data_IF_724014599418
#
_entry.id   IF_724014599418
#
_cell.length_a   1.000
_cell.length_b   1.000
_cell.length_c   1.000
_cell.angle_alpha   90.00
_cell.angle_beta   90.00
_cell.angle_gamma   90.00
#
_symmetry.space_group_name_H-M   'P 1'
#
loop_
_entity.id
_entity.type
_entity.pdbx_description
1 polymer ?
#
# COMPACT_ATOMS: atom_id res chain seq x y z
N UNK A 1 -15.80 18.08 15.31
CA UNK A 1 -16.20 18.03 13.78
C UNK A 1 -16.67 16.87 13.25
N UNK A 2 -15.84 15.82 13.08
CA UNK A 2 -15.75 14.60 12.60
C UNK A 2 -16.77 13.70 13.09
N UNK A 3 -16.78 13.61 14.68
CA UNK A 3 -17.94 13.12 14.99
C UNK A 3 -19.13 13.01 15.02
N UNK A 4 -19.73 14.47 14.68
CA UNK A 4 -20.54 15.16 14.20
C UNK A 4 -21.15 14.06 12.65
N UNK A 5 -19.84 14.34 11.73
CA UNK A 5 -20.13 13.97 10.46
C UNK A 5 -20.57 12.34 10.35
N UNK A 6 -19.64 11.68 11.00
CA UNK A 6 -19.72 10.01 11.65
C UNK A 6 -20.80 9.52 11.90
N UNK A 7 -21.50 10.56 12.89
CA UNK A 7 -22.74 10.14 13.76
C UNK A 7 -23.99 10.34 12.49
N UNK A 8 -23.91 11.78 11.29
CA UNK A 8 -24.71 11.86 10.97
C UNK A 8 -24.75 10.44 9.33
N UNK A 9 -23.29 10.09 9.08
CA UNK A 9 -23.77 9.10 8.27
C UNK A 9 -24.13 7.74 9.14
N UNK A 10 -23.48 7.09 10.20
CA UNK A 10 -24.32 6.14 10.45
C UNK A 10 -25.67 6.46 11.06
N UNK A 11 -26.32 7.42 11.37
CA UNK A 11 -28.00 7.47 11.17
C UNK A 11 -28.66 7.77 9.96
N UNK A 12 -28.18 7.94 8.69
CA UNK A 12 -28.32 7.66 7.56
C UNK A 12 -28.11 6.10 6.81
N UNK A 13 -27.47 5.54 7.68
CA UNK A 13 -26.92 4.57 7.05
C UNK A 13 -26.07 4.08 5.91
N UNK A 14 -24.78 5.55 5.75
CA UNK A 14 -24.17 5.76 4.81
C UNK A 14 -22.85 5.56 5.48
N UNK A 15 -21.94 4.95 4.60
CA UNK A 15 -20.01 4.85 4.88
C UNK A 15 -19.64 5.49 4.05
N UNK A 16 -18.29 5.70 3.72
CA UNK A 16 -17.64 6.07 2.77
C UNK A 16 -16.24 5.20 2.17
N UNK A 17 -15.60 5.13 1.33
CA UNK A 17 -14.84 4.07 1.01
C UNK A 17 -13.92 4.18 2.26
N UNK A 18 -13.68 4.87 2.68
CA UNK A 18 -12.12 5.09 3.94
C UNK A 18 -12.59 4.23 4.94
N UNK A 19 -13.99 4.18 5.43
CA UNK A 19 -15.27 3.41 6.69
C UNK A 19 -15.25 1.99 6.42
N UNK A 20 -15.18 1.46 5.14
CA UNK A 20 -15.29 0.38 4.72
C UNK A 20 -13.87 -0.40 5.05
N UNK A 21 -12.98 0.47 4.57
CA UNK A 21 -11.56 -0.26 4.94
C UNK A 21 -11.17 -0.52 6.59
N UNK A 22 -11.52 0.71 7.20
CA UNK A 22 -11.48 0.71 8.81
C UNK A 22 -12.15 -0.27 9.67
N UNK A 23 -13.84 -1.11 8.46
CA UNK A 23 -14.21 -1.35 9.20
C UNK A 23 -14.15 -2.77 9.23
N UNK A 24 -13.15 -2.97 7.92
CA UNK A 24 -12.78 -4.76 7.76
C UNK A 24 -11.72 -5.14 8.44
N UNK A 25 -10.63 -3.85 8.54
CA UNK A 25 -9.86 -4.14 9.66
C UNK A 25 -10.07 -3.72 10.98
N UNK A 26 -11.01 -3.52 11.10
CA UNK A 26 -11.70 -3.58 12.37
C UNK A 26 -12.02 -5.27 12.95
N UNK A 27 -13.55 -5.50 11.79
CA UNK A 27 -13.56 -6.84 12.17
C UNK A 27 -12.42 -7.60 12.05
N UNK A 28 -11.41 -8.03 11.41
CA UNK A 28 -10.44 -9.00 11.37
C UNK A 28 -9.57 -8.78 13.00
N UNK A 29 -9.48 -7.39 13.26
CA UNK A 29 -8.80 -7.38 14.66
C UNK A 29 -9.19 -8.15 15.76
N UNK A 30 -10.76 -7.86 15.63
CA UNK A 30 -11.47 -8.26 16.29
C UNK A 30 -12.71 -9.48 16.67
N UNK A 31 -12.16 -10.58 15.55
CA UNK A 31 -12.49 -11.44 15.09
C UNK A 31 -11.55 -12.36 14.56
N UNK A 32 -10.96 -13.27 15.54
CA UNK A 32 -9.86 -14.24 14.91
C UNK A 32 -10.04 -15.36 14.18
N UNK A 33 -11.40 -15.94 14.60
CA UNK A 33 -12.08 -17.01 13.45
C UNK A 33 -12.31 -16.39 12.19
N UNK A 34 -12.81 -15.48 11.92
CA UNK A 34 -12.98 -14.63 11.06
C UNK A 34 -11.27 -14.08 10.40
N UNK A 35 -10.36 -13.89 11.04
CA UNK A 35 -9.23 -13.66 10.47
C UNK A 35 -8.32 -14.75 9.99
N UNK A 36 -8.38 -15.68 10.55
CA UNK A 36 -7.65 -16.97 10.38
C UNK A 36 -8.51 -17.64 9.50
N UNK A 37 -9.85 -17.44 8.62
CA UNK A 37 -10.69 -17.66 8.04
C UNK A 37 -9.91 -17.21 6.28
N UNK A 38 -9.47 -16.03 6.89
CA UNK A 38 -8.94 -15.42 5.26
C UNK A 38 -7.90 -15.32 5.07
N UNK A 39 -6.35 -15.74 6.56
CA UNK A 39 -5.72 -16.07 6.04
C UNK A 39 -4.99 -17.75 5.43
N UNK A 40 -5.80 -18.23 5.89
CA UNK A 40 -5.88 -19.93 5.35
C UNK A 40 -6.28 -19.83 4.02
N UNK A 41 -7.74 -18.94 3.34
CA UNK A 41 -8.06 -18.81 1.71
C UNK A 41 -6.67 -18.30 1.14
N UNK A 42 -6.47 -17.02 1.41
CA UNK A 42 -5.38 -15.70 0.80
C UNK A 42 -4.03 -16.16 1.50
N UNK A 43 -3.57 -17.08 0.63
CA UNK A 43 -2.10 -17.52 1.43
C UNK A 43 -0.76 -16.85 0.63
N UNK A 44 -1.17 -15.70 -0.62
CA UNK A 44 -0.20 -14.81 -1.04
C UNK A 44 -1.03 -13.90 -1.77
N UNK A 45 0.10 -12.70 -1.86
CA UNK A 45 -0.47 -11.25 -2.05
C UNK A 45 -0.08 -10.75 -2.98
N UNK A 46 -0.35 -10.23 -3.58
CA UNK A 46 0.08 -9.17 -4.66
C UNK A 46 -0.35 -7.69 -4.41
N UNK A 47 0.34 -6.54 -4.62
CA UNK A 47 0.36 -5.58 -4.11
C UNK A 47 0.80 -4.72 -5.15
N UNK A 48 0.26 -4.02 -6.12
CA UNK A 48 0.26 -3.34 -7.18
C UNK A 48 0.61 -1.66 -6.67
N UNK A 49 0.97 -0.58 -7.51
CA UNK A 49 1.02 0.73 -6.76
C UNK A 49 1.48 0.89 -5.52
N UNK A 50 2.45 0.45 -5.22
CA UNK A 50 2.33 0.24 -2.96
C UNK A 50 2.87 1.95 -2.86
N UNK A 51 3.32 1.98 -3.77
CA UNK A 51 3.38 3.61 -3.58
C UNK A 51 2.69 4.69 -3.17
N UNK A 52 1.49 4.19 -3.70
CA UNK A 52 0.33 5.15 -3.46
C UNK A 52 -0.72 4.99 -2.05
N UNK A 53 -0.30 3.83 -1.19
CA UNK A 53 -1.02 3.13 -0.24
C UNK A 53 -0.95 4.37 1.01
N UNK A 54 -2.10 4.27 1.46
CA UNK A 54 -2.28 4.67 2.86
C UNK A 54 -2.45 3.64 4.31
N UNK A 55 -1.82 4.22 5.56
CA UNK A 55 -1.71 4.18 7.07
C UNK A 55 -3.07 2.58 6.84
N UNK A 56 -4.24 2.98 6.76
CA UNK A 56 -5.12 1.72 6.37
C UNK A 56 -4.87 0.34 5.86
N UNK A 57 -4.81 1.01 4.67
CA UNK A 57 -4.32 -0.31 3.96
C UNK A 57 -3.40 -1.07 4.00
N UNK A 58 -1.78 -0.83 4.60
CA UNK A 58 -0.86 -1.23 4.64
C UNK A 58 -1.13 -2.21 6.34
N UNK A 59 -2.33 -1.54 6.78
CA UNK A 59 -2.24 -2.26 8.43
C UNK A 59 -3.36 -3.37 8.17
N UNK A 60 -4.14 -2.90 7.15
CA UNK A 60 -5.03 -4.07 6.61
C UNK A 60 -4.16 -5.55 6.03
N UNK A 61 -3.33 -5.33 5.02
CA UNK A 61 -2.46 -6.22 4.83
C UNK A 61 -1.52 -6.40 5.46
N UNK A 62 -0.61 -6.04 6.27
CA UNK A 62 -0.02 -6.59 7.95
C UNK A 62 -1.19 -7.74 8.61
N UNK A 63 -1.96 -7.00 9.21
CA UNK A 63 -3.40 -7.95 9.59
C UNK A 63 -3.14 -9.32 8.68
N UNK A 64 -3.79 -9.41 7.47
CA UNK A 64 -3.48 -10.47 7.16
C UNK A 64 -2.74 -11.23 5.95
N UNK A 65 -1.54 -11.40 6.37
CA UNK A 65 0.47 -11.39 6.40
C UNK A 65 0.51 -11.95 7.74
N UNK A 66 0.19 -11.58 9.00
CA UNK A 66 0.31 -11.75 10.05
C UNK A 66 0.70 -13.19 10.65
N UNK A 67 0.06 -14.23 10.27
CA UNK A 67 0.18 -15.39 10.67
C UNK A 67 1.51 -16.11 10.45
N UNK A 68 2.16 -16.13 9.37
CA UNK A 68 3.39 -16.48 8.97
C UNK A 68 4.52 -15.14 9.36
N UNK A 69 5.65 -16.30 9.55
CA UNK A 69 6.80 -15.42 9.62
C UNK A 69 7.65 -14.53 8.05
N UNK A 70 7.42 -15.64 7.44
CA UNK A 70 7.93 -14.91 6.32
C UNK A 70 6.82 -15.41 5.27
N UNK A 71 5.70 -13.96 5.38
CA UNK A 71 4.61 -14.28 4.54
C UNK A 71 5.01 -13.93 2.84
N UNK A 72 3.94 -14.78 1.80
CA UNK A 72 4.19 -14.66 0.62
C UNK A 72 3.26 -13.15 0.11
N UNK A 73 4.13 -12.12 0.40
CA UNK A 73 3.48 -11.09 -0.16
C UNK A 73 4.37 -10.44 -1.35
N UNK A 74 4.24 -10.13 -2.51
CA UNK A 74 4.75 -9.49 -3.82
C UNK A 74 3.93 -7.94 -3.89
N UNK A 75 5.18 -6.94 -3.40
CA UNK A 75 4.49 -6.01 -3.77
C UNK A 75 5.30 -5.17 -4.48
N UNK A 76 4.39 -4.77 -5.50
CA UNK A 76 4.96 -3.65 -6.84
C UNK A 76 4.69 -2.25 -6.25
N UNK A 77 5.99 -1.36 -6.51
CA UNK A 77 5.64 0.16 -7.31
C UNK A 77 7.01 0.99 -7.63
N UNK A 78 6.46 2.52 -7.74
CA UNK A 78 7.55 3.34 -8.19
C UNK A 78 7.60 4.40 -7.76
N UNK A 79 9.06 5.04 -6.87
CA UNK A 79 9.35 5.58 -6.09
C UNK A 79 9.51 7.33 -6.73
N UNK A 80 9.49 7.32 -8.20
CA UNK A 80 9.51 8.45 -9.28
C UNK A 80 8.08 8.67 -9.19
N UNK A 81 7.28 7.80 -9.02
CA UNK A 81 5.90 7.87 -9.40
C UNK A 81 4.61 8.59 -8.36
N UNK A 82 5.25 8.61 -7.03
CA UNK A 82 4.09 8.99 -5.87
C UNK A 82 4.27 10.40 -6.23
N UNK A 83 2.69 10.61 -6.69
CA UNK A 83 2.17 11.80 -7.21
C UNK A 83 1.11 11.97 -5.98
N UNK A 84 0.69 11.18 -5.13
CA UNK A 84 -0.59 11.53 -4.05
C UNK A 84 0.20 11.79 -3.38
N UNK A 85 1.39 11.89 -2.60
CA UNK A 85 1.89 12.33 -0.99
C UNK A 85 0.74 12.83 -0.54
N UNK A 86 0.08 14.12 -0.88
CA UNK A 86 -0.67 14.82 -0.65
C UNK A 86 -2.45 14.61 -0.09
N UNK A 87 -2.30 13.12 -0.52
CA UNK A 87 -3.58 12.41 0.20
C UNK A 87 -3.51 11.39 1.31
N UNK A 88 -1.75 11.25 1.12
CA UNK A 88 -1.54 10.49 2.94
C UNK A 88 -0.76 8.93 2.29
N UNK A 89 -0.80 8.56 0.98
CA UNK A 89 0.48 8.18 0.25
C UNK A 89 1.70 8.77 0.44
N UNK A 90 2.75 7.38 0.51
CA UNK A 90 4.41 7.93 1.74
C UNK A 90 5.06 6.65 0.86
N UNK A 91 5.77 7.64 -0.33
CA UNK A 91 7.13 6.92 -0.38
C UNK A 91 8.12 5.95 0.55
N UNK A 92 7.55 6.55 1.36
CA UNK A 92 8.20 5.76 3.12
C UNK A 92 7.74 4.50 2.78
N UNK A 93 6.51 3.75 2.57
CA UNK A 93 5.81 2.79 2.76
C UNK A 93 6.70 1.45 1.96
N UNK A 94 7.00 1.77 0.86
CA UNK A 94 7.64 0.33 -0.01
C UNK A 94 9.11 0.53 0.88
N UNK A 95 9.92 1.35 1.31
CA UNK A 95 11.29 1.45 1.84
C UNK A 95 11.10 0.83 3.28
N UNK A 96 10.13 0.67 3.95
CA UNK A 96 9.60 0.54 5.68
C UNK A 96 9.28 -1.10 5.41
N UNK A 97 8.45 -1.27 3.94
CA UNK A 97 8.15 -2.88 3.90
C UNK A 97 9.20 -3.55 3.69
N UNK A 98 10.48 -2.96 2.86
CA UNK A 98 11.53 -3.43 2.12
C UNK A 98 12.23 -4.16 3.49
N UNK A 99 12.37 -2.97 4.55
CA UNK A 99 13.24 -2.93 5.84
C UNK A 99 12.68 -3.85 6.90
N UNK A 100 11.55 -3.85 7.02
CA UNK A 100 10.18 -4.96 7.94
C UNK A 100 10.85 -6.25 7.43
N UNK A 101 10.65 -6.84 6.10
CA UNK A 101 11.28 -8.01 5.73
C UNK A 101 12.62 -8.24 4.69
N UNK A 102 13.26 -7.22 5.50
CA UNK A 102 14.70 -7.43 4.72
C UNK A 102 15.41 -8.66 4.70
N UNK A 103 15.32 -9.68 5.23
CA UNK A 103 15.81 -10.88 5.84
C UNK A 103 15.62 -11.97 5.00
N UNK A 104 14.51 -11.59 4.27
CA UNK A 104 14.03 -12.62 3.14
C UNK A 104 13.69 -11.71 1.88
N UNK A 105 13.38 -10.78 2.26
CA UNK A 105 13.03 -9.74 0.76
C UNK A 105 13.70 -9.85 -0.50
N UNK A 106 13.13 -10.25 -1.54
CA UNK A 106 14.50 -10.52 -2.38
C UNK A 106 13.42 -9.11 -2.73
N UNK A 107 14.20 -8.23 -3.36
CA UNK A 107 14.70 -6.68 -4.04
C UNK A 107 14.80 -7.39 -5.98
N UNK A 108 13.74 -7.03 -6.19
CA UNK A 108 14.04 -6.76 -7.82
C UNK A 108 13.77 -5.31 -8.88
N UNK A 109 14.79 -5.01 -9.22
CA UNK A 109 14.56 -3.27 -10.04
C UNK A 109 14.27 -4.06 -11.13
N UNK A 110 13.64 -3.15 -12.12
CA UNK A 110 13.06 -2.94 -13.76
C UNK A 110 13.69 -1.79 -14.12
N UNK A 111 14.93 -1.51 -14.60
CA UNK A 111 14.86 -0.63 -14.88
C UNK A 111 15.14 -0.78 -16.79
N UNK A 112 14.77 -1.37 -17.47
CA UNK A 112 13.94 -1.21 -19.04
C UNK A 112 12.65 -0.92 -19.44
N UNK A 113 13.11 0.40 -20.18
CA UNK A 113 11.71 0.65 -20.34
C UNK A 113 11.12 -0.24 -21.74
N UNK A 114 9.84 -0.89 -21.94
CA UNK A 114 9.37 -0.50 -23.07
C UNK A 114 8.12 0.23 -23.66
N UNK A 115 7.60 1.04 -22.83
CA UNK A 115 6.56 2.11 -23.22
C UNK A 115 6.96 3.28 -24.54
N UNK A 116 7.83 3.71 -24.05
CA UNK A 116 8.36 5.03 -24.67
C UNK A 116 9.58 4.95 -25.08
N UNK A 117 9.96 5.65 -26.48
CA UNK A 117 11.05 5.92 -27.30
C UNK A 117 12.51 6.69 -25.98
N UNK A 118 13.60 6.11 -26.79
CA UNK A 118 14.38 7.14 -26.08
C UNK A 118 14.39 8.56 -25.74
N UNK A 119 14.22 9.30 -27.41
CA UNK A 119 13.87 10.81 -26.68
C UNK A 119 12.87 11.08 -25.75
N UNK A 120 12.12 10.36 -25.52
CA UNK A 120 11.10 10.88 -24.56
C UNK A 120 11.59 10.26 -22.90
N UNK A 121 11.94 9.07 -22.64
CA UNK A 121 13.02 8.76 -21.68
C UNK A 121 14.13 9.82 -21.14
N UNK A 122 14.68 10.36 -22.17
CA UNK A 122 15.69 11.17 -22.07
C UNK A 122 15.13 13.02 -21.43
N UNK A 123 14.09 12.96 -21.89
CA UNK A 123 13.36 14.07 -21.60
C UNK A 123 12.42 13.94 -20.28
N UNK A 124 11.93 13.12 -20.13
CA UNK A 124 11.82 12.93 -18.44
C UNK A 124 12.50 12.81 -17.11
N UNK A 125 13.65 11.88 -17.91
CA UNK A 125 14.74 12.18 -16.46
C UNK A 125 15.42 12.74 -16.31
N UNK A 126 15.41 14.06 -17.59
CA UNK A 126 16.07 15.38 -17.31
C UNK A 126 15.59 16.54 -16.23
N UNK A 127 14.38 15.89 -16.26
CA UNK A 127 13.36 16.90 -15.76
C UNK A 127 13.21 16.11 -14.50
N UNK A 128 13.46 14.82 -14.09
CA UNK A 128 13.26 14.30 -12.72
C UNK A 128 14.53 14.26 -11.68
N UNK A 129 15.68 14.50 -12.69
CA UNK A 129 16.89 14.57 -11.97
C UNK A 129 16.74 15.77 -11.42
N UNK A 130 16.06 16.92 -11.18
CA UNK A 130 16.01 18.04 -10.56
C UNK A 130 15.19 17.77 -9.20
N UNK A 131 14.86 16.80 -8.80
CA UNK A 131 14.62 16.65 -7.41
C UNK A 131 15.55 16.31 -5.92
N UNK A 132 15.32 16.43 -5.38
CA UNK A 132 16.53 16.39 -4.27
C UNK A 132 16.55 15.19 -3.59
N UNK A 133 15.19 14.52 -3.53
CA UNK A 133 15.14 13.44 -3.15
C UNK A 133 14.47 12.15 -3.92
N UNK A 134 15.53 11.48 -4.02
CA UNK A 134 15.37 10.26 -4.36
C UNK A 134 15.88 9.18 -4.25
N UNK A 135 15.67 7.64 -4.14
CA UNK A 135 16.16 6.87 -3.98
C UNK A 135 16.73 6.16 -5.06
#
# INVERSE_FOLDING_TARGET
MLDIYDAKLKTRKRYDFSDMLAWVLHALQTNEELLLKYQEQYQYFLVDEYQDTNGIQNDLLYTLISYWENPNVFVVGDDDQSIYKFQGANVENIFDFYKKYESYAKLIVLDQNYRSSQSILDGSNAIIKNNDERL
#
